data_IF_675000461704
#
_entry.id   IF_675000461704
#
_cell.length_a   1.000
_cell.length_b   1.000
_cell.length_c   1.000
_cell.angle_alpha   90.00
_cell.angle_beta   90.00
_cell.angle_gamma   90.00
#
_symmetry.space_group_name_H-M   'P 1'
#
loop_
_entity.id
_entity.type
_entity.pdbx_description
1 polymer ?
#
# COMPACT_ATOMS: atom_id res chain seq x y z
N UNK A 1 2.48 -14.85 14.64
CA UNK A 1 2.66 -13.69 13.99
C UNK A 1 4.31 -13.49 13.93
N UNK A 2 4.92 -13.63 12.96
CA UNK A 2 6.56 -12.83 12.82
C UNK A 2 6.59 -11.23 12.24
N UNK A 3 7.30 -10.39 12.89
CA UNK A 3 7.51 -9.00 12.60
C UNK A 3 9.13 -9.16 12.04
N UNK A 4 8.97 -8.43 10.57
CA UNK A 4 9.88 -8.25 9.61
C UNK A 4 10.26 -6.76 9.92
N UNK A 5 11.61 -6.60 10.50
CA UNK A 5 11.94 -4.49 10.26
C UNK A 5 13.26 -4.85 9.56
N UNK A 6 12.81 -3.84 8.12
CA UNK A 6 14.04 -3.84 7.44
C UNK A 6 15.02 -2.29 7.74
N UNK A 7 15.67 -2.12 8.00
CA UNK A 7 16.24 -0.87 8.60
C UNK A 7 17.46 -0.44 6.95
N UNK A 8 16.61 0.43 6.33
CA UNK A 8 17.24 1.27 5.16
C UNK A 8 18.15 1.63 4.71
N UNK A 9 18.40 2.62 6.27
CA UNK A 9 19.41 3.56 6.31
C UNK A 9 20.08 2.85 7.50
N UNK A 10 21.49 2.49 7.40
CA UNK A 10 22.37 2.40 8.44
C UNK A 10 22.28 3.28 9.57
N UNK A 11 22.24 3.41 10.26
CA UNK A 11 22.23 4.31 11.56
C UNK A 11 20.87 4.71 12.10
N UNK A 12 19.78 4.43 11.75
CA UNK A 12 18.41 5.11 12.00
C UNK A 12 18.11 4.02 12.69
N UNK A 13 18.12 2.82 13.69
CA UNK A 13 17.84 2.28 14.62
C UNK A 13 16.99 3.01 15.59
N UNK A 14 15.29 2.74 15.04
CA UNK A 14 14.73 2.30 16.48
C UNK A 14 14.76 1.84 17.56
N UNK A 15 14.69 2.87 18.86
CA UNK A 15 14.65 2.52 20.05
C UNK A 15 13.66 0.76 20.52
N UNK A 16 13.16 0.23 19.05
CA UNK A 16 12.30 -1.08 19.30
C UNK A 16 13.21 -2.46 19.57
N UNK A 17 13.17 -2.96 21.18
CA UNK A 17 14.12 -3.36 21.30
C UNK A 17 13.59 -5.07 21.19
N UNK A 18 12.32 -5.10 21.49
CA UNK A 18 11.63 -6.50 21.78
C UNK A 18 9.93 -6.17 21.41
N UNK A 19 9.15 -7.34 21.16
CA UNK A 19 8.07 -7.28 20.58
C UNK A 19 7.16 -8.55 22.10
N UNK A 20 6.96 -8.93 23.23
CA UNK A 20 6.83 -9.42 23.60
C UNK A 20 5.77 -10.64 22.80
N UNK A 21 6.19 -12.06 22.58
CA UNK A 21 5.00 -13.27 22.35
C UNK A 21 5.51 -13.43 20.38
N UNK A 22 6.43 -11.83 20.01
CA UNK A 22 6.33 -11.81 18.99
C UNK A 22 7.88 -12.01 18.23
N UNK A 23 8.16 -12.85 17.85
CA UNK A 23 9.85 -12.80 17.00
C UNK A 23 10.18 -11.70 15.94
N UNK A 24 10.93 -11.04 15.94
CA UNK A 24 11.23 -9.95 15.58
C UNK A 24 12.64 -10.48 14.28
N UNK A 25 12.14 -10.33 13.36
CA UNK A 25 13.57 -10.26 12.07
C UNK A 25 14.22 -9.42 11.66
N UNK A 26 15.41 -8.94 11.86
CA UNK A 26 16.04 -7.65 11.44
C UNK A 26 16.62 -7.99 9.87
N UNK A 27 16.56 -6.99 9.47
CA UNK A 27 17.13 -7.15 8.01
C UNK A 27 18.03 -5.65 7.85
N UNK A 28 18.81 -5.41 7.98
CA UNK A 28 19.55 -4.13 7.47
C UNK A 28 20.43 -4.13 5.84
N UNK A 29 20.20 -2.93 5.45
CA UNK A 29 20.31 -2.71 3.72
C UNK A 29 21.77 -2.06 4.27
N UNK A 30 22.99 -2.42 3.14
CA UNK A 30 23.98 -2.15 3.07
C UNK A 30 23.99 -0.43 2.58
N UNK A 31 23.01 -0.29 1.54
CA UNK A 31 22.76 1.17 0.98
C UNK A 31 20.87 0.73 0.51
N UNK A 32 20.58 2.22 0.64
CA UNK A 32 18.78 2.59 0.94
C UNK A 32 18.36 1.96 -0.87
N UNK A 33 17.42 1.11 -0.55
CA UNK A 33 16.82 0.46 -1.29
C UNK A 33 15.13 1.45 -2.07
N UNK A 34 14.57 0.96 -2.84
CA UNK A 34 13.34 1.23 -3.04
C UNK A 34 12.04 0.63 -2.38
N UNK A 35 11.22 1.32 -1.92
CA UNK A 35 10.09 1.20 -0.83
C UNK A 35 9.54 -0.71 -1.22
N UNK A 36 9.32 -0.69 -2.57
CA UNK A 36 8.80 -2.51 -3.19
C UNK A 36 10.26 -3.16 -2.95
N UNK A 37 11.18 -2.86 -3.01
CA UNK A 37 12.78 -3.94 -3.06
C UNK A 37 12.52 -4.19 -1.43
N UNK A 38 12.40 -3.61 -0.65
CA UNK A 38 12.05 -3.59 1.13
C UNK A 38 11.08 -4.88 1.54
N UNK A 39 9.86 -4.48 0.93
CA UNK A 39 9.18 -5.23 0.76
C UNK A 39 8.93 -6.64 0.14
N UNK A 40 9.70 -7.02 -0.63
CA UNK A 40 10.12 -8.08 -1.80
C UNK A 40 10.82 -8.75 -0.73
N UNK A 41 11.92 -7.92 -0.16
CA UNK A 41 12.96 -9.04 0.55
C UNK A 41 12.37 -9.35 1.70
N UNK A 42 11.83 -8.72 2.76
CA UNK A 42 10.97 -9.29 3.88
C UNK A 42 10.11 -10.20 3.00
N UNK A 43 9.16 -10.13 2.08
CA UNK A 43 8.17 -11.44 1.94
C UNK A 43 9.15 -12.73 1.22
N UNK A 44 10.54 -12.63 0.98
CA UNK A 44 11.28 -14.01 0.79
C UNK A 44 11.37 -14.70 2.14
N UNK A 45 10.73 -14.33 3.51
CA UNK A 45 11.37 -14.58 4.42
C UNK A 45 9.66 -15.34 5.37
N UNK A 46 8.88 -14.77 4.06
CA UNK A 46 7.05 -14.96 4.52
C UNK A 46 7.18 -16.22 4.77
N UNK A 47 6.41 -16.86 5.28
CA UNK A 47 6.16 -18.50 5.94
C UNK A 47 4.53 -18.73 5.52
N UNK A 48 3.84 -17.31 6.02
CA UNK A 48 2.66 -17.66 6.45
C UNK A 48 1.70 -17.35 5.51
N UNK A 49 0.38 -17.62 5.65
CA UNK A 49 -0.43 -17.35 4.63
C UNK A 49 -0.71 -15.87 4.25
N UNK A 50 -0.49 -15.01 5.08
CA UNK A 50 -0.86 -13.55 5.07
C UNK A 50 0.69 -12.83 5.01
N UNK A 51 0.51 -11.78 3.95
CA UNK A 51 1.74 -10.73 4.39
C UNK A 51 1.34 -9.21 4.26
N UNK A 52 1.69 -9.03 5.55
CA UNK A 52 1.09 -7.34 5.76
C UNK A 52 2.42 -6.29 5.22
N UNK A 53 2.17 -5.68 4.40
CA UNK A 53 3.01 -4.30 4.32
C UNK A 53 2.23 -2.95 5.02
N UNK A 54 3.38 -2.73 6.49
CA UNK A 54 3.44 -1.76 7.15
C UNK A 54 4.29 -1.04 6.68
N UNK A 55 3.50 0.78 6.90
CA UNK A 55 4.52 1.80 7.12
C UNK A 55 5.08 1.77 9.11
N UNK A 56 6.28 1.99 9.75
CA UNK A 56 6.60 2.20 10.72
C UNK A 56 5.68 3.43 11.59
N UNK A 57 5.29 4.32 10.98
CA UNK A 57 4.26 5.84 11.27
C UNK A 57 3.37 5.38 11.67
N UNK A 58 2.25 4.01 11.33
CA UNK A 58 1.22 3.49 11.26
C UNK A 58 0.94 2.97 13.20
N UNK A 59 -0.47 3.37 13.66
CA UNK A 59 -0.57 3.04 14.46
C UNK A 59 -1.76 1.96 15.24
N UNK A 60 -2.03 1.41 15.48
CA UNK A 60 -3.31 0.60 15.34
C UNK A 60 -4.03 0.65 17.24
N UNK A 61 -5.18 1.34 16.67
CA UNK A 61 -6.01 1.94 17.76
C UNK A 61 -6.26 0.66 18.65
N UNK A 62 -7.16 0.83 20.02
CA UNK A 62 -7.85 -0.76 20.85
C UNK A 62 -8.35 -1.47 19.83
N UNK A 63 -9.28 -0.68 19.21
CA UNK A 63 -10.50 -1.67 18.45
C UNK A 63 -10.21 -1.91 16.76
N UNK A 64 -9.31 -1.91 16.28
CA UNK A 64 -8.53 -1.45 14.98
C UNK A 64 -9.50 -2.56 13.52
N UNK A 65 -9.81 -3.52 14.29
CA UNK A 65 -10.73 -4.31 13.65
C UNK A 65 -10.27 -5.40 12.75
N UNK A 66 -8.71 -5.74 13.25
CA UNK A 66 -7.62 -6.35 11.66
C UNK A 66 -8.19 -7.84 11.47
N UNK A 67 -9.29 -8.36 11.92
CA UNK A 67 -9.85 -9.20 11.66
C UNK A 67 -10.86 -9.13 11.00
N UNK A 68 -11.77 -8.20 9.91
CA UNK A 68 -12.40 -7.44 9.02
C UNK A 68 -11.18 -7.61 8.13
N UNK A 69 -10.15 -7.63 8.18
CA UNK A 69 -9.20 -7.42 6.96
C UNK A 69 -8.95 -8.94 6.69
N UNK A 70 -8.58 -9.71 7.69
CA UNK A 70 -8.42 -10.94 7.84
C UNK A 70 -9.37 -11.97 6.97
N UNK A 71 -10.43 -11.52 7.21
CA UNK A 71 -11.69 -12.24 6.76
C UNK A 71 -12.02 -12.00 5.44
N UNK A 72 -11.95 -10.45 5.00
CA UNK A 72 -12.29 -10.13 3.52
C UNK A 72 -10.79 -10.83 2.80
N UNK A 73 -9.66 -10.65 3.18
CA UNK A 73 -8.88 -11.45 2.49
C UNK A 73 -9.23 -13.18 2.60
N UNK A 74 -9.25 -13.66 3.27
CA UNK A 74 -9.44 -15.40 3.29
C UNK A 74 -10.97 -15.38 2.16
N UNK A 75 -11.74 -14.74 2.18
CA UNK A 75 -12.96 -14.97 1.16
C UNK A 75 -12.94 -14.38 0.50
N UNK A 76 -12.55 -13.06 -0.45
CA UNK A 76 -11.91 -12.17 -1.78
C UNK A 76 -10.36 -12.60 -1.69
N UNK A 77 -9.78 -13.66 -2.01
CA UNK A 77 -8.30 -13.26 -2.01
C UNK A 77 -7.60 -12.42 -2.66
N UNK A 78 -6.66 -11.72 -2.56
CA UNK A 78 -5.83 -10.54 -3.36
C UNK A 78 -4.92 -9.33 -2.14
N UNK A 79 -5.52 -8.14 -2.19
CA UNK A 79 -5.35 -6.99 -1.08
C UNK A 79 -6.40 -6.60 -0.45
N UNK A 80 -6.31 -6.30 0.80
CA UNK A 80 -7.11 -5.11 1.69
C UNK A 80 -6.15 -4.09 2.55
N UNK A 81 -6.88 -3.19 2.39
CA UNK A 81 -6.34 -2.14 2.84
C UNK A 81 -7.54 -1.42 4.02
N UNK A 82 -7.18 -1.08 5.40
CA UNK A 82 -8.15 -0.40 6.34
C UNK A 82 -8.32 0.83 5.90
N UNK A 83 -9.51 1.57 6.84
CA UNK A 83 -9.66 2.96 6.53
C UNK A 83 -8.37 4.01 7.30
N UNK A 84 -7.58 4.33 6.75
CA UNK A 84 -6.48 5.12 7.26
C UNK A 84 -7.26 6.73 8.10
N UNK A 85 -6.73 6.83 9.76
CA UNK A 85 -7.15 7.88 9.75
C UNK A 85 -5.84 8.91 10.09
N UNK A 86 -5.51 10.77 10.03
CA UNK A 86 -4.93 10.93 10.54
C UNK A 86 -5.09 11.72 12.29
N UNK A 87 -3.99 11.90 12.66
CA UNK A 87 -4.02 11.72 14.37
C UNK A 87 -4.97 12.65 14.90
N UNK A 88 -5.59 13.46 14.03
CA UNK A 88 -6.75 14.29 14.34
C UNK A 88 -8.43 13.24 13.88
N UNK A 89 -8.31 12.38 13.62
CA UNK A 89 -9.42 11.70 13.48
C UNK A 89 -10.04 11.88 11.95
N UNK A 90 -9.63 12.34 11.25
CA UNK A 90 -9.68 12.95 9.73
C UNK A 90 -9.52 11.32 8.40
N UNK A 91 -10.52 11.58 7.72
CA UNK A 91 -10.17 9.87 7.15
C UNK A 91 -9.27 10.63 5.83
N UNK A 92 -8.07 9.87 5.91
CA UNK A 92 -6.94 9.91 4.72
C UNK A 92 -7.49 9.43 3.45
N UNK A 93 -6.83 9.90 2.29
CA UNK A 93 -7.13 9.15 0.94
C UNK A 93 -6.24 7.89 0.73
N UNK A 94 -7.13 6.77 1.00
CA UNK A 94 -6.10 5.71 1.28
C UNK A 94 -6.54 4.69 0.21
N UNK A 95 -7.86 5.04 -0.28
CA UNK A 95 -8.27 4.33 -1.17
C UNK A 95 -9.08 5.14 -2.43
N UNK A 96 -7.98 4.41 -3.72
CA UNK A 96 -8.27 5.61 -4.49
C UNK A 96 -8.93 5.27 -5.83
N UNK A 97 -8.84 5.79 -7.30
CA UNK A 97 -9.15 5.61 -8.50
C UNK A 97 -7.85 5.62 -9.35
N UNK A 98 -7.43 5.16 -10.28
CA UNK A 98 -6.61 5.06 -11.38
C UNK A 98 -6.23 6.50 -11.54
N UNK A 99 -5.11 7.38 -11.36
CA UNK A 99 -4.77 8.41 -11.83
C UNK A 99 -4.85 8.46 -13.72
N UNK A 100 -5.85 9.74 -14.05
CA UNK A 100 -5.80 9.54 -15.71
C UNK A 100 -5.25 10.79 -15.50
N UNK A 101 -4.67 11.17 -16.69
CA UNK A 101 -3.68 12.50 -17.03
C UNK A 101 -4.88 13.87 -16.90
N UNK A 102 -5.64 14.00 -17.11
CA UNK A 102 -6.60 14.74 -17.40
C UNK A 102 -7.17 15.00 -15.26
N UNK A 103 -7.02 14.37 -14.84
CA UNK A 103 -7.49 13.89 -13.66
C UNK A 103 -5.92 14.65 -12.58
N UNK A 104 -5.39 13.92 -13.46
CA UNK A 104 -3.56 15.04 -12.39
C UNK A 104 -3.83 16.35 -12.45
N UNK A 105 -3.94 16.68 -13.96
CA UNK A 105 -3.74 18.58 -14.34
C UNK A 105 -4.70 19.09 -13.81
N UNK A 106 -6.20 18.52 -13.23
CA UNK A 106 -6.70 19.05 -12.44
C UNK A 106 -6.88 19.14 -11.26
N UNK A 107 -6.73 18.05 -10.29
CA UNK A 107 -6.11 18.18 -9.18
C UNK A 107 -4.79 18.90 -8.83
N UNK A 108 -4.28 19.33 -9.96
CA UNK A 108 -3.17 20.26 -9.60
C UNK A 108 -3.70 21.91 -9.51
N UNK A 109 -4.69 21.50 -10.34
CA UNK A 109 -5.29 23.09 -11.18
C UNK A 109 -5.82 23.69 -9.82
N UNK A 110 -7.06 22.54 -9.11
CA UNK A 110 -7.94 22.80 -8.07
C UNK A 110 -7.55 23.03 -6.84
N UNK A 111 -6.63 22.19 -6.07
CA UNK A 111 -5.86 22.04 -4.92
C UNK A 111 -6.38 21.48 -4.30
N UNK A 112 -8.02 21.31 -4.31
CA UNK A 112 -8.47 20.22 -3.14
C UNK A 112 -9.10 18.97 -4.08
N UNK A 113 -9.12 17.60 -3.03
CA UNK A 113 -9.26 16.74 -3.65
C UNK A 113 -10.39 15.90 -3.22
N UNK A 114 -11.32 15.77 -3.55
CA UNK A 114 -12.54 15.15 -2.89
C UNK A 114 -12.09 13.39 -2.64
N UNK A 115 -12.58 12.70 -1.97
CA UNK A 115 -11.92 11.39 -1.38
C UNK A 115 -12.43 10.88 -3.06
N UNK A 116 -12.03 9.52 -3.64
CA UNK A 116 -12.42 9.17 -4.64
C UNK A 116 -13.73 7.83 -4.42
N UNK A 117 -13.61 7.29 -2.88
CA UNK A 117 -14.82 6.42 -2.47
C UNK A 117 -15.53 7.21 -1.43
N UNK A 118 -16.37 6.80 -0.94
CA UNK A 118 -17.10 7.75 0.10
C UNK A 118 -17.18 6.63 1.12
N UNK A 119 -17.00 6.91 2.48
CA UNK A 119 -17.25 6.69 4.17
C UNK A 119 -18.40 6.00 4.09
N UNK A 120 -18.66 4.86 5.03
CA UNK A 120 -20.00 3.90 5.27
C UNK A 120 -20.34 2.95 4.29
N UNK A 121 -19.63 2.16 3.71
CA UNK A 121 -19.53 1.20 3.26
C UNK A 121 -18.67 -0.05 4.29
N UNK A 122 -18.95 -0.81 4.69
CA UNK A 122 -17.67 -1.41 5.35
C UNK A 122 -16.82 -2.39 4.52
N UNK A 123 -17.55 -2.57 3.44
CA UNK A 123 -15.92 -2.99 2.40
C UNK A 123 -16.37 -2.64 1.30
N UNK A 124 -15.22 -1.89 0.63
CA UNK A 124 -15.28 -1.65 -1.52
C UNK A 124 -14.42 -2.01 -2.34
N UNK A 125 -14.93 -2.60 -2.82
CA UNK A 125 -13.65 -2.74 -3.91
C UNK A 125 -13.40 -1.80 -4.65
N UNK A 126 -11.71 -1.48 -5.16
CA UNK A 126 -11.83 -0.14 -4.88
C UNK A 126 -10.06 -0.10 -6.09
N UNK A 127 -9.88 0.78 -6.99
CA UNK A 127 -8.70 0.69 -7.90
C UNK A 127 -7.55 0.28 -7.84
N UNK A 128 -6.92 1.17 -6.51
CA UNK A 128 -6.25 0.79 -5.52
C UNK A 128 -6.10 1.39 -4.46
N UNK A 129 -4.82 1.19 -3.14
CA UNK A 129 -5.09 1.16 -2.16
C UNK A 129 -3.49 1.46 -1.88
N UNK A 130 -3.51 2.71 -0.95
CA UNK A 130 -1.84 3.04 -0.61
C UNK A 130 -1.15 2.54 0.19
N UNK A 131 -0.25 2.22 0.37
CA UNK A 131 1.19 1.26 0.79
C UNK A 131 1.38 1.50 2.40
N UNK A 132 1.02 2.18 2.96
CA UNK A 132 0.63 2.58 4.56
C UNK A 132 0.35 1.13 5.31
N UNK A 133 -0.76 0.86 4.57
CA UNK A 133 -1.41 -0.55 5.42
C UNK A 133 -2.05 -1.33 4.67
N UNK A 134 -1.26 -2.35 3.85
CA UNK A 134 -1.77 -3.37 2.92
C UNK A 134 -1.56 -4.84 3.74
N UNK A 135 -3.13 -5.43 3.52
CA UNK A 135 -3.00 -6.73 4.11
C UNK A 135 -2.87 -7.97 2.30
N UNK A 136 -2.11 -8.91 2.21
CA UNK A 136 -2.38 -9.50 0.95
C UNK A 136 -2.57 -10.82 1.70
N UNK A 137 -3.01 -11.97 0.61
CA UNK A 137 -2.61 -13.13 0.04
C UNK A 137 -1.63 -13.01 -0.24
N UNK A 138 -0.72 -14.02 0.70
CA UNK A 138 0.59 -14.45 0.16
C UNK A 138 0.99 -14.81 -1.42
N UNK A 139 -0.12 -16.39 -1.68
CA UNK A 139 -0.53 -16.67 -2.79
C UNK A 139 -0.44 -15.86 -3.74
N UNK A 140 -0.95 -14.51 -3.41
CA UNK A 140 -2.02 -13.61 -4.78
C UNK A 140 -0.76 -12.64 -4.82
N UNK A 141 -0.01 -12.30 -3.54
CA UNK A 141 1.41 -11.35 -3.59
C UNK A 141 2.51 -11.92 -4.80
N UNK A 142 2.81 -13.54 -4.39
CA UNK A 142 3.54 -14.19 -5.38
C UNK A 142 3.13 -14.29 -6.51
N UNK A 143 2.04 -14.33 -7.09
CA UNK A 143 1.50 -14.39 -8.57
C UNK A 143 1.81 -13.48 -8.97
N UNK A 144 1.86 -12.20 -8.53
CA UNK A 144 2.16 -10.85 -9.58
C UNK A 144 3.41 -10.83 -9.49
N UNK A 145 4.35 -11.55 -8.54
CA UNK A 145 5.75 -11.65 -8.59
C UNK A 145 6.28 -9.91 -7.05
N UNK A 146 5.63 -9.66 -6.52
CA UNK A 146 5.47 -8.64 -5.21
C UNK A 146 5.33 -7.17 -5.98
N UNK A 147 6.01 -6.21 -5.34
CA UNK A 147 6.17 -5.36 -5.96
C UNK A 147 7.01 -5.02 -7.22
N UNK A 148 7.09 -4.00 -8.39
CA UNK A 148 7.62 -3.68 -9.38
C UNK A 148 9.24 -3.00 -8.41
N UNK A 149 10.02 -3.52 -8.24
CA UNK A 149 11.50 -2.77 -8.19
C UNK A 149 12.00 -1.70 -8.89
N UNK A 150 11.17 -1.41 -10.28
CA UNK A 150 11.83 -0.64 -10.49
C UNK A 150 10.79 0.90 -10.31
N UNK A 151 10.04 0.99 -9.13
CA UNK A 151 9.50 1.66 -8.63
C UNK A 151 10.48 2.19 -7.54
N UNK A 152 11.13 3.27 -7.31
CA UNK A 152 12.32 3.22 -6.09
C UNK A 152 11.14 3.60 -5.19
N UNK A 153 10.03 4.98 -5.49
CA UNK A 153 8.99 5.27 -4.70
C UNK A 153 7.94 5.50 -5.08
N UNK A 154 7.04 5.63 -4.47
CA UNK A 154 5.52 5.91 -5.28
C UNK A 154 5.19 5.09 -6.83
N UNK A 155 3.78 5.20 -6.53
CA UNK A 155 3.15 4.17 -7.85
C UNK A 155 3.50 2.82 -7.65
N UNK A 156 4.37 2.12 -6.89
CA UNK A 156 4.13 0.88 -6.48
C UNK A 156 3.36 0.03 -6.21
N UNK A 157 2.76 0.53 -5.02
CA UNK A 157 1.05 -0.01 -4.47
C UNK A 157 0.35 0.39 -5.86
N UNK A 158 -0.08 1.57 -6.65
CA UNK A 158 -0.97 1.24 -7.77
C UNK A 158 -0.54 0.22 -8.49
N UNK A 159 0.50 0.28 -8.91
CA UNK A 159 1.16 -1.49 -9.88
C UNK A 159 0.62 -2.42 -9.18
N UNK A 160 1.04 -2.69 -7.99
CA UNK A 160 0.87 -3.67 -7.66
C UNK A 160 -0.83 -3.94 -8.00
N UNK A 161 -1.79 -3.22 -7.41
CA UNK A 161 -3.09 -3.74 -7.41
C UNK A 161 -3.68 -3.47 -8.69
N UNK A 162 -2.96 -2.99 -9.73
CA UNK A 162 -3.45 -3.30 -11.03
C UNK A 162 -3.08 -4.33 -11.42
N UNK A 163 -1.78 -5.19 -11.29
CA UNK A 163 -1.12 -6.38 -11.76
C UNK A 163 -2.12 -7.49 -11.06
N UNK A 164 -3.24 -7.33 -9.96
CA UNK A 164 -4.20 -8.45 -8.79
C UNK A 164 -5.28 -8.25 -9.55
N UNK A 165 -5.50 -7.15 -9.91
CA UNK A 165 -6.92 -6.76 -11.12
C UNK A 165 -6.73 -7.62 -12.27
N UNK A 166 -5.71 -7.75 -12.82
CA UNK A 166 -5.73 -8.54 -13.75
C UNK A 166 -5.63 -9.99 -14.09
N UNK A 167 -5.60 -10.74 -12.41
CA UNK A 167 -5.62 -11.77 -12.17
C UNK A 167 -6.70 -12.34 -11.57
N UNK A 168 -7.67 -11.14 -11.45
CA UNK A 168 -8.89 -11.53 -11.08
C UNK A 168 -9.14 -11.50 -9.56
N UNK A 169 -7.93 -11.16 -8.84
CA UNK A 169 -7.76 -10.88 -7.12
C UNK A 169 -8.25 -9.80 -7.08
N UNK A 170 -9.07 -9.71 -6.15
CA UNK A 170 -9.53 -8.56 -4.74
C UNK A 170 -8.75 -7.40 -4.33
N UNK A 171 -9.45 -6.34 -5.02
CA UNK A 171 -8.13 -5.40 -3.92
C UNK A 171 -9.61 -4.44 -2.86
N UNK A 172 -9.46 -4.74 -1.97
CA UNK A 172 -10.62 -4.17 -1.22
C UNK A 172 -10.20 -2.78 -0.09
N UNK A 173 -11.33 -2.11 0.22
CA UNK A 173 -11.34 -1.27 1.27
C UNK A 173 -12.12 -1.53 2.52
N UNK A 174 -11.54 -2.34 3.65
CA UNK A 174 -11.68 -2.57 4.78
C UNK A 174 -12.32 -1.31 5.63
N UNK A 175 -13.71 -0.43 5.37
CA UNK A 175 -13.53 0.74 6.65
C UNK A 175 -14.02 0.22 8.05
N UNK A 176 -14.20 -1.49 8.64
CA UNK A 176 -14.45 -1.56 9.36
C UNK A 176 -13.08 -1.80 10.54
N UNK A 177 -12.27 -2.18 9.65
CA UNK A 177 -10.56 -1.99 10.21
C UNK A 177 -10.37 -0.63 10.19
N UNK A 178 -9.17 -0.24 10.65
CA UNK A 178 -8.68 1.07 11.16
C UNK A 178 -7.45 1.35 11.41
N UNK A 179 -6.80 2.12 11.03
CA UNK A 179 -5.25 2.39 11.52
C UNK A 179 -5.05 4.32 11.29
N UNK A 180 -4.22 4.57 12.35
CA UNK A 180 -3.87 6.07 12.45
C UNK A 180 -2.27 5.95 11.94
N UNK A 181 -2.25 7.19 10.96
CA UNK A 181 -0.99 7.51 10.30
C UNK A 181 -0.65 8.49 11.03
N UNK A 182 0.30 8.77 11.30
CA UNK A 182 1.06 10.50 11.64
C UNK A 182 2.13 10.43 10.52
N UNK A 183 1.54 10.56 9.80
CA UNK A 183 2.16 11.12 8.28
C UNK A 183 3.27 12.32 8.29
N UNK A 184 4.47 11.86 8.97
CA UNK A 184 5.29 12.96 8.92
C UNK A 184 6.20 13.28 7.59
N UNK A 185 4.95 14.31 6.71
CA UNK A 185 4.52 14.88 5.53
C UNK A 185 6.55 16.17 5.15
N UNK A 186 7.72 15.23 5.07
CA UNK A 186 8.63 15.85 5.35
C UNK A 186 8.99 15.70 3.46
N UNK A 187 8.32 14.65 2.83
CA UNK A 187 8.37 14.69 1.32
C UNK A 187 8.14 15.94 0.64
N UNK A 188 7.27 16.85 1.11
CA UNK A 188 7.24 18.04 0.10
C UNK A 188 8.37 18.99 -0.59
N UNK A 189 9.25 18.87 0.49
CA UNK A 189 10.66 19.95 0.48
C UNK A 189 11.94 19.24 -0.23
N UNK A 190 11.74 18.43 -0.46
CA UNK A 190 13.12 17.58 -1.32
C UNK A 190 12.56 17.21 -2.93
N UNK A 191 13.32 18.25 -3.67
CA UNK A 191 13.79 17.71 -4.64
C UNK A 191 13.71 15.98 -5.69
N UNK A 192 14.23 15.66 -4.34
CA UNK A 192 14.97 13.88 -4.93
C UNK A 192 13.20 13.26 -5.09
N UNK A 193 12.36 13.44 -3.51
CA UNK A 193 11.23 13.28 -3.79
C UNK A 193 10.07 13.23 -4.92
N UNK A 194 10.04 14.71 -5.80
CA UNK A 194 9.92 15.02 -6.30
C UNK A 194 10.19 14.13 -8.12
N UNK A 195 11.52 14.06 -8.16
CA UNK A 195 12.25 13.34 -9.63
C UNK A 195 11.67 11.67 -9.41
N UNK A 196 11.97 11.29 -7.94
CA UNK A 196 11.05 9.96 -7.66
C UNK A 196 9.69 9.92 -8.22
N UNK A 197 8.46 10.89 -7.98
CA UNK A 197 7.51 10.60 -8.09
C UNK A 197 7.60 10.73 -9.49
N UNK A 198 7.71 11.79 -10.32
CA UNK A 198 7.35 12.17 -11.75
C UNK A 198 8.17 10.74 -12.82
N UNK A 199 9.24 10.03 -12.42
CA UNK A 199 9.74 8.85 -12.83
C UNK A 199 8.88 7.75 -12.43
N UNK A 200 8.24 7.39 -11.39
CA UNK A 200 7.31 6.89 -11.10
C UNK A 200 6.30 6.65 -11.78
N UNK A 201 5.64 8.23 -11.98
CA UNK A 201 4.48 8.17 -12.80
C UNK A 201 4.63 8.19 -14.09
N UNK A 202 5.70 8.46 -15.00
CA UNK A 202 5.80 8.31 -16.43
C UNK A 202 5.57 6.62 -16.55
N UNK A 203 6.72 5.67 -15.58
CA UNK A 203 6.63 4.20 -15.62
C UNK A 203 5.58 3.97 -15.40
N UNK A 204 4.78 4.41 -14.38
CA UNK A 204 3.00 3.96 -14.09
C UNK A 204 2.34 4.05 -15.86
N UNK A 205 2.30 5.19 -16.24
CA UNK A 205 1.48 5.36 -17.34
C UNK A 205 1.98 4.89 -18.94
N UNK A 206 3.12 4.78 -19.11
CA UNK A 206 3.53 4.00 -19.69
C UNK A 206 3.44 1.81 -19.96
N UNK A 207 3.17 1.99 -18.45
CA UNK A 207 3.19 0.00 -17.90
C UNK A 207 1.94 -0.59 -18.70
N UNK A 208 2.19 -1.73 -19.18
CA UNK A 208 1.29 -2.94 -19.18
C UNK A 208 -0.32 -3.01 -18.40
N UNK A 209 0.45 -3.09 -17.23
CA UNK A 209 -0.72 -2.83 -15.89
C UNK A 209 -1.83 -1.79 -16.26
N UNK A 210 -1.25 -0.79 -16.87
CA UNK A 210 -2.18 0.98 -16.36
C UNK A 210 -2.83 0.83 -17.64
N UNK A 211 -2.07 0.37 -18.68
CA UNK A 211 -3.18 0.63 -19.92
C UNK A 211 -3.92 -0.68 -20.11
N UNK A 212 -3.69 -2.08 -19.80
CA UNK A 212 -4.79 -3.20 -18.99
C UNK A 212 -6.06 -2.84 -18.56
N UNK A 213 -5.67 -2.23 -17.63
CA UNK A 213 -6.69 -2.08 -16.44
C UNK A 213 -7.95 -1.00 -16.90
N UNK A 214 -7.41 -0.07 -17.74
CA UNK A 214 -7.90 1.35 -18.06
C UNK A 214 -8.99 0.74 -19.90
N UNK A 215 -8.60 -0.30 -20.67
CA UNK A 215 -8.98 -0.67 -22.04
C UNK A 215 -9.69 -1.81 -21.40
N UNK A 216 -9.65 -2.97 -20.69
CA UNK A 216 -10.15 -3.88 -20.53
C UNK A 216 -11.21 -3.45 -19.10
N UNK A 217 -12.62 -3.39 -19.47
CA UNK A 217 -13.46 -3.24 -18.18
C UNK A 217 -13.30 -4.45 -17.16
N UNK A 218 -12.23 -4.17 -15.77
CA UNK A 218 -12.74 -4.60 -15.04
C UNK A 218 -13.75 -5.52 -14.93
N UNK A 219 -14.02 -6.54 -14.88
CA UNK A 219 -14.58 -7.37 -14.14
C UNK A 219 -15.29 -6.79 -12.29
N UNK A 220 -15.86 -5.60 -12.58
CA UNK A 220 -16.33 -5.59 -11.55
C UNK A 220 -16.63 -6.50 -10.90
N UNK A 221 -16.74 -7.41 -10.05
CA UNK A 221 -18.01 -8.31 -9.49
C UNK A 221 -18.68 -7.37 -8.39
N UNK A 222 -20.05 -7.41 -8.45
CA UNK A 222 -20.45 -6.16 -8.16
C UNK A 222 -20.86 -6.41 -6.21
#
# INVERSE_FOLDING_TARGET
MQVIVTENIPDSRPALRDCPGCPILWKVNSQPKGFGANHNAAFRDCRTPLFMVLNPDVRFPPDTGLDALVAQISEHPGVAGPRVLSPDGRVEDSARRVPGLLRLVLRRLRGVSEPDYGVGVPVQQVDWIAGMCMLFDSASFKAVGGFDERYHLYCEDIDVCLRLHRLGRSVAWVQSAQVIHDAQRQSHRDRRYLNWHVKSLARLMTSASYWSFRILPARRQP
#
